data_IF_166270858796
#
_entry.id   IF_166270858796
#
_cell.length_a   1.000
_cell.length_b   1.000
_cell.length_c   1.000
_cell.angle_alpha   90.00
_cell.angle_beta   90.00
_cell.angle_gamma   90.00
#
_symmetry.space_group_name_H-M   'P 1'
#
loop_
_entity.id
_entity.type
_entity.pdbx_description
1 polymer ?
#
# COMPACT_ATOMS: atom_id res chain seq x y z
N UNK A 1 8.95 -13.64 3.46
CA UNK A 1 8.76 -12.20 3.76
C UNK A 1 9.27 -11.48 2.13
N UNK A 2 8.40 -10.69 1.92
CA UNK A 2 8.82 -9.79 0.53
C UNK A 2 9.58 -8.80 1.07
N UNK A 3 10.62 -7.88 0.03
CA UNK A 3 10.92 -6.53 0.19
C UNK A 3 9.92 -5.57 -0.15
N UNK A 4 10.13 -4.43 0.27
CA UNK A 4 9.37 -3.37 0.01
C UNK A 4 9.51 -3.26 -1.85
N UNK A 5 10.59 -3.88 -2.32
CA UNK A 5 10.37 -3.74 -3.79
C UNK A 5 9.99 -5.19 -4.55
N UNK A 6 9.99 -6.27 -3.85
CA UNK A 6 9.07 -7.49 -4.43
C UNK A 6 8.09 -7.04 -4.33
N UNK A 7 7.57 -6.33 -3.38
CA UNK A 7 5.72 -6.23 -3.17
C UNK A 7 5.31 -5.52 -4.46
N UNK A 8 6.09 -3.89 -4.61
CA UNK A 8 6.14 -3.13 -5.79
C UNK A 8 6.20 -3.53 -6.91
N UNK A 9 6.55 -4.74 -7.29
CA UNK A 9 7.21 -5.54 -8.23
C UNK A 9 5.65 -6.08 -8.51
N UNK A 10 5.35 -7.20 -7.63
CA UNK A 10 3.82 -7.64 -7.94
C UNK A 10 2.54 -7.07 -8.04
N UNK A 11 2.24 -5.63 -7.35
CA UNK A 11 1.10 -5.10 -7.20
C UNK A 11 1.31 -4.27 -8.53
N UNK A 12 2.59 -4.07 -9.28
CA UNK A 12 3.17 -3.36 -10.62
C UNK A 12 2.00 -4.77 -11.79
N UNK A 13 2.50 -5.60 -11.78
CA UNK A 13 2.33 -6.84 -12.07
C UNK A 13 0.93 -7.44 -12.59
N UNK A 14 0.09 -6.71 -10.89
CA UNK A 14 -1.45 -7.41 -10.88
C UNK A 14 -2.06 -6.19 -11.58
N UNK A 15 -1.33 -4.89 -11.49
CA UNK A 15 -1.90 -3.98 -12.08
C UNK A 15 -2.44 -4.01 -13.83
N UNK A 16 -1.25 -4.77 -14.42
CA UNK A 16 -1.16 -4.71 -15.66
C UNK A 16 -1.81 -6.42 -15.98
N UNK A 17 -1.34 -7.46 -15.50
CA UNK A 17 -2.20 -8.23 -15.82
C UNK A 17 -3.58 -8.40 -15.45
N UNK A 18 -4.25 -7.86 -14.22
CA UNK A 18 -5.76 -7.38 -13.82
C UNK A 18 -6.53 -8.89 -13.52
N UNK A 19 -5.87 -9.62 -12.55
CA UNK A 19 -6.54 -11.29 -12.68
C UNK A 19 -7.57 -10.40 -11.67
N UNK A 20 -8.38 -11.62 -11.55
CA UNK A 20 -10.04 -12.34 -11.47
C UNK A 20 -9.87 -12.04 -9.48
N UNK A 21 -10.71 -11.46 -9.17
CA UNK A 21 -10.76 -11.50 -7.59
C UNK A 21 -9.23 -10.78 -6.64
N UNK A 22 -8.50 -10.43 -7.41
CA UNK A 22 -7.67 -8.89 -6.63
C UNK A 22 -7.91 -7.95 -6.23
N UNK A 23 -7.76 -7.79 -4.65
CA UNK A 23 -8.09 -6.51 -4.34
C UNK A 23 -7.30 -5.43 -4.55
N UNK A 24 -5.93 -5.11 -5.10
CA UNK A 24 -5.37 -4.26 -5.87
C UNK A 24 -5.87 -3.85 -7.10
N UNK A 25 -6.09 -4.69 -7.79
CA UNK A 25 -7.17 -4.54 -9.05
C UNK A 25 -8.15 -3.78 -8.56
N UNK A 26 -9.02 -3.97 -7.73
CA UNK A 26 -10.30 -3.50 -7.12
C UNK A 26 -9.96 -2.02 -6.64
N UNK A 27 -8.99 -1.69 -6.09
CA UNK A 27 -8.55 -0.76 -5.44
C UNK A 27 -8.32 0.61 -6.60
N UNK A 28 -7.79 -0.01 -6.92
CA UNK A 28 -7.24 0.76 -8.37
C UNK A 28 -8.40 1.01 -9.41
N UNK A 29 -9.63 0.26 -9.59
CA UNK A 29 -10.56 0.23 -10.46
C UNK A 29 -11.51 1.59 -9.52
N UNK A 30 -11.44 1.47 -8.13
CA UNK A 30 -12.04 2.63 -7.31
C UNK A 30 -11.36 3.80 -7.40
N UNK A 31 -10.17 4.23 -8.24
CA UNK A 31 -9.82 5.36 -7.89
C UNK A 31 -8.88 5.87 -6.69
N UNK A 32 -8.30 6.91 -6.74
CA UNK A 32 -7.01 7.58 -6.30
C UNK A 32 -7.94 7.93 -4.58
N UNK A 33 -9.27 8.29 -4.70
CA UNK A 33 -9.91 9.05 -3.86
C UNK A 33 -9.94 7.83 -2.82
N UNK A 34 -10.26 6.22 -2.93
CA UNK A 34 -10.58 5.59 -2.40
C UNK A 34 -9.56 4.93 -1.54
N UNK A 35 -8.31 4.66 -2.67
CA UNK A 35 -7.49 4.67 -2.07
C UNK A 35 -6.72 5.27 -0.98
N UNK A 36 -7.03 6.71 -1.17
CA UNK A 36 -6.25 7.75 -0.27
C UNK A 36 -6.78 7.93 0.83
N UNK A 37 -8.19 7.52 1.09
CA UNK A 37 -8.73 6.92 2.56
C UNK A 37 -8.48 5.88 2.97
N UNK A 38 -8.55 4.73 2.17
CA UNK A 38 -7.59 3.67 3.36
C UNK A 38 -5.97 4.05 3.24
N UNK A 39 -5.14 4.62 2.65
CA UNK A 39 -4.08 5.08 2.98
C UNK A 39 -4.38 5.99 4.90
N UNK A 40 -4.99 6.79 4.80
CA UNK A 40 -4.94 7.37 6.07
C UNK A 40 -5.85 6.65 7.00
N UNK A 41 -6.37 5.98 7.17
CA UNK A 41 -7.10 5.09 8.04
C UNK A 41 -6.12 4.04 8.38
N UNK A 42 -5.12 3.55 7.99
CA UNK A 42 -3.95 2.59 8.21
C UNK A 42 -2.58 3.57 8.65
N UNK A 43 -3.26 4.80 8.58
CA UNK A 43 -1.76 5.76 9.08
C UNK A 43 -2.00 5.94 10.85
N UNK A 44 -3.91 6.05 10.37
CA UNK A 44 -4.10 6.21 12.33
C UNK A 44 -4.41 5.29 12.58
N UNK A 45 -4.77 3.91 12.14
CA UNK A 45 -4.77 2.65 12.83
C UNK A 45 -3.24 2.16 13.02
N UNK A 46 -2.11 2.58 12.41
CA UNK A 46 -0.72 2.03 12.74
C UNK A 46 -0.10 3.21 13.99
N UNK A 47 -0.83 4.26 14.18
CA UNK A 47 -0.35 4.96 15.58
C UNK A 47 -1.17 4.58 16.37
N UNK A 48 -2.43 4.24 16.70
CA UNK A 48 -3.46 3.96 17.34
C UNK A 48 -2.43 2.29 18.40
N UNK A 49 -2.26 1.81 17.39
CA UNK A 49 -1.86 0.23 17.30
C UNK A 49 -0.16 0.49 17.92
N UNK A 50 0.14 1.49 17.94
CA UNK A 50 1.72 1.34 18.27
C UNK A 50 1.49 1.98 19.58
N UNK A 51 0.87 2.76 19.98
CA UNK A 51 0.20 3.62 21.30
C UNK A 51 -0.37 2.45 22.47
N UNK A 52 -1.28 1.47 21.91
CA UNK A 52 -2.37 0.87 22.65
C UNK A 52 -2.20 -0.82 22.42
N UNK A 53 -1.82 -1.33 21.20
CA UNK A 53 -2.18 -2.77 20.90
C UNK A 53 -0.92 -3.44 20.68
N UNK A 54 0.70 -3.15 20.40
CA UNK A 54 1.76 -3.25 20.77
C UNK A 54 2.38 -3.82 19.59
N UNK A 55 3.38 -4.61 19.83
CA UNK A 55 4.34 -4.81 18.60
C UNK A 55 3.63 -5.59 17.61
N UNK A 56 3.29 -6.72 17.45
CA UNK A 56 2.56 -7.37 16.77
C UNK A 56 1.48 -6.34 15.85
N UNK A 57 0.36 -6.20 16.41
CA UNK A 57 -0.60 -5.23 16.02
C UNK A 57 0.01 -4.11 15.18
N UNK A 58 1.09 -3.65 15.54
CA UNK A 58 1.90 -2.28 15.16
C UNK A 58 2.51 -2.37 13.88
N UNK A 59 3.05 -3.97 13.74
CA UNK A 59 4.04 -4.45 12.74
C UNK A 59 2.35 -4.60 11.41
N UNK A 60 1.55 -5.05 11.71
CA UNK A 60 0.33 -5.31 10.48
C UNK A 60 -0.04 -4.01 10.08
N UNK A 61 -0.46 -2.90 10.98
CA UNK A 61 -1.28 -1.77 10.51
C UNK A 61 0.11 -1.07 9.45
N UNK A 62 1.01 -1.42 10.16
CA UNK A 62 2.32 -0.50 9.06
C UNK A 62 2.67 -1.60 7.80
N UNK A 63 2.24 -3.02 7.67
CA UNK A 63 2.46 -3.95 6.45
C UNK A 63 1.05 -2.87 5.50
N UNK A 64 0.07 -3.00 6.34
CA UNK A 64 -1.26 -2.44 5.44
C UNK A 64 -1.10 -1.20 4.85
N UNK A 65 -0.65 -0.30 5.90
CA UNK A 65 0.08 1.22 5.75
C UNK A 65 0.85 1.27 4.28
N UNK A 66 2.19 0.45 4.28
CA UNK A 66 2.93 0.40 3.32
C UNK A 66 2.11 0.10 1.75
N UNK A 67 1.20 -1.28 2.02
CA UNK A 67 0.63 -2.12 1.23
C UNK A 67 -0.42 -0.86 0.08
N UNK A 68 -1.13 -0.06 0.98
CA UNK A 68 -1.75 1.24 0.26
C UNK A 68 -0.58 2.15 -0.47
N UNK A 69 0.39 2.54 0.35
CA UNK A 69 1.20 3.75 -0.43
C UNK A 69 1.32 3.49 -1.69
N UNK A 70 1.83 1.67 -1.74
CA UNK A 70 2.56 1.15 -2.94
C UNK A 70 1.67 1.41 -4.24
N UNK A 71 -0.04 1.24 -3.57
CA UNK A 71 -0.87 0.92 -4.30
C UNK A 71 -1.33 2.75 -4.85
N UNK A 72 -1.09 3.36 -3.92
CA UNK A 72 -1.34 4.98 -4.57
C UNK A 72 -0.38 5.49 -5.61
N UNK A 73 1.23 5.06 -5.45
CA UNK A 73 1.94 4.65 -5.79
C UNK A 73 1.93 4.48 -7.53
N UNK A 74 1.30 3.38 -7.50
CA UNK A 74 0.80 2.73 -9.04
C UNK A 74 -0.61 3.63 -9.75
N UNK A 75 -1.32 4.07 -9.25
CA UNK A 75 -2.46 4.50 -9.57
C UNK A 75 -2.32 6.16 -9.45
N UNK A 76 -0.86 6.75 -9.21
CA UNK A 76 -0.45 7.82 -9.33
C UNK A 76 0.53 8.05 -10.57
N UNK A 77 0.82 6.65 -11.18
CA UNK A 77 2.03 6.60 -12.18
C UNK A 77 3.83 6.96 -11.60
N UNK A 78 3.52 6.49 -10.46
CA UNK A 78 4.52 6.63 -9.82
C UNK A 78 5.81 5.54 -10.09
N UNK A 79 6.73 5.66 -10.34
CA UNK A 79 8.20 4.46 -10.20
C UNK A 79 8.27 3.99 -8.30
N UNK A 80 9.59 3.59 -7.81
CA UNK A 80 9.90 3.51 -6.85
C UNK A 80 10.74 4.38 -7.26
N UNK A 81 12.26 4.69 -8.14
CA UNK A 81 13.03 5.79 -8.04
C UNK A 81 12.69 6.69 -7.90
N UNK A 82 11.45 7.12 -8.27
CA UNK A 82 10.41 8.60 -8.17
C UNK A 82 10.57 9.01 -6.78
N UNK A 83 10.48 7.96 -5.78
CA UNK A 83 10.00 8.24 -4.40
C UNK A 83 11.19 8.19 -3.65
N UNK A 84 12.36 7.23 -3.84
CA UNK A 84 13.34 7.02 -3.41
C UNK A 84 14.56 7.90 -3.89
N UNK A 85 14.55 9.09 -5.13
CA UNK A 85 14.98 10.19 -5.25
C UNK A 85 14.73 11.33 -3.96
N UNK A 86 13.83 10.84 -2.95
CA UNK A 86 13.36 11.64 -1.58
C UNK A 86 13.64 11.35 -0.52
N UNK A 87 14.70 9.98 -0.36
CA UNK A 87 14.97 9.58 0.77
C UNK A 87 16.68 10.29 1.32
#
# INVERSE_FOLDING_TARGET
MKTFDELFAELSEKAQTRPEGSGTVAALDAGVHAIGKKLIEEAAESWMAAEHEGREATALEISQLLYHAQVLMIASGLSLDDVYAHL
#
